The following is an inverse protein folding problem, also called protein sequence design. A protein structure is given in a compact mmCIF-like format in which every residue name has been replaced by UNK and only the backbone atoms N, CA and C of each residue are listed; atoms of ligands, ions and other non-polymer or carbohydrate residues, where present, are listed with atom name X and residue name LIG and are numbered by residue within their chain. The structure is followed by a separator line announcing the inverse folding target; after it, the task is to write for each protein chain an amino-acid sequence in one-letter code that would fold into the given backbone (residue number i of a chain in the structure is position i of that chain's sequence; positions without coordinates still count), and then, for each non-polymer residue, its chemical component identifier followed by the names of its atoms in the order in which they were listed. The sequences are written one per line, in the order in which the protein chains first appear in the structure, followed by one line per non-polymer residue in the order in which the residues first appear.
data_IF_434946446832
#
_entry.id   IF_434946446832
#
_cell.length_a   1.000
_cell.length_b   1.000
_cell.length_c   1.000
_cell.angle_alpha   90.00
_cell.angle_beta   90.00
_cell.angle_gamma   90.00
#
_symmetry.space_group_name_H-M   'P 1'
#
loop_
_entity.id
_entity.type
_entity.pdbx_description
1 polymer ?
#
# COMPACT_ATOMS: atom_id res chain seq x y z
N UNK A 1 9.84 25.10 -10.05
CA UNK A 1 9.24 23.92 -9.39
C UNK A 1 9.45 22.98 -9.75
N UNK A 2 9.56 21.99 -9.35
CA UNK A 2 9.80 20.53 -9.15
C UNK A 2 8.62 19.87 -9.47
N UNK A 3 8.82 18.69 -10.25
CA UNK A 3 7.57 18.31 -10.73
C UNK A 3 7.40 17.18 -9.83
N UNK A 4 6.34 16.63 -8.96
CA UNK A 4 5.99 15.84 -8.00
C UNK A 4 6.66 14.45 -8.52
N UNK A 5 7.35 13.78 -7.78
CA UNK A 5 7.97 12.46 -8.14
C UNK A 5 6.79 11.48 -7.21
N UNK A 6 6.30 10.47 -8.07
CA UNK A 6 5.53 9.39 -7.14
C UNK A 6 6.43 8.15 -7.16
N UNK A 7 6.81 7.11 -6.16
CA UNK A 7 6.82 5.90 -6.36
C UNK A 7 5.99 5.13 -6.04
N UNK A 8 6.08 3.70 -6.57
CA UNK A 8 5.25 2.29 -5.45
C UNK A 8 6.82 1.43 -5.20
N UNK A 9 6.42 0.57 -4.44
CA UNK A 9 7.33 -0.45 -3.72
C UNK A 9 6.56 -1.33 -3.57
N UNK A 10 6.69 -2.45 -3.69
CA UNK A 10 6.33 -3.95 -3.54
C UNK A 10 6.84 -4.70 -2.61
N UNK A 11 6.90 -4.96 -1.22
CA UNK A 11 7.86 -5.80 -0.41
C UNK A 11 6.99 -7.15 0.04
N UNK A 12 7.48 -8.31 -0.56
CA UNK A 12 7.25 -9.82 0.07
C UNK A 12 7.36 -10.02 1.47
N UNK A 13 6.72 -10.43 2.86
CA UNK A 13 6.99 -10.33 3.71
C UNK A 13 6.16 -12.45 3.77
N UNK A 14 7.86 -12.88 3.83
CA UNK A 14 7.63 -14.29 3.96
C UNK A 14 7.56 -14.96 5.77
N UNK A 15 7.41 -16.02 6.10
CA UNK A 15 8.00 -16.40 7.20
C UNK A 15 8.98 -17.53 7.08
N UNK A 16 9.88 -17.68 7.78
CA UNK A 16 11.23 -18.58 7.69
C UNK A 16 10.60 -20.13 8.57
N UNK A 17 11.54 -20.84 7.61
CA UNK A 17 11.29 -21.82 9.44
C UNK A 17 11.21 -22.24 10.48
N UNK A 18 11.61 -20.88 11.35
CA UNK A 18 11.25 -20.84 12.64
C UNK A 18 9.98 -19.83 12.68
N UNK A 19 9.47 -19.19 11.86
CA UNK A 19 8.42 -18.51 11.73
C UNK A 19 8.82 -16.92 12.27
N UNK A 20 10.15 -16.37 11.68
CA UNK A 20 10.33 -15.13 12.05
C UNK A 20 9.75 -14.41 10.20
N UNK A 21 9.66 -13.23 10.22
CA UNK A 21 9.28 -12.20 9.40
C UNK A 21 10.41 -12.20 8.64
N UNK A 22 10.60 -12.46 7.01
CA UNK A 22 11.49 -12.08 6.46
C UNK A 22 11.15 -11.01 5.28
N UNK A 23 11.33 -10.10 5.39
CA UNK A 23 11.33 -8.57 4.72
C UNK A 23 11.78 -9.13 2.86
N UNK A 24 11.50 -8.97 1.77
CA UNK A 24 11.83 -8.94 0.42
C UNK A 24 11.57 -7.76 -0.16
N UNK A 25 12.40 -6.75 -0.68
CA UNK A 25 11.80 -5.99 -1.48
C UNK A 25 12.13 -6.30 -3.22
N UNK A 26 11.02 -6.61 -3.69
CA UNK A 26 10.65 -6.96 -4.94
C UNK A 26 10.72 -6.34 -6.07
N UNK A 27 10.43 -5.20 -5.63
CA UNK A 27 10.67 -3.55 -6.22
C UNK A 27 10.24 -2.52 -5.93
N UNK A 28 10.85 -1.70 -6.77
CA UNK A 28 11.10 -0.25 -5.84
C UNK A 28 10.89 0.70 -7.32
N UNK A 29 9.66 1.30 -8.36
CA UNK A 29 9.87 1.77 -9.16
C UNK A 29 9.06 3.30 -9.24
N UNK A 30 9.81 4.33 -10.06
CA UNK A 30 8.90 5.54 -10.60
C UNK A 30 7.85 5.57 -10.94
N UNK A 31 6.28 5.72 -10.74
CA UNK A 31 5.61 5.70 -11.41
C UNK A 31 5.72 6.99 -12.20
N UNK A 32 5.66 6.75 -13.52
CA UNK A 32 6.17 7.91 -14.50
C UNK A 32 4.28 8.07 -15.53
N UNK A 33 3.46 6.91 -15.37
CA UNK A 33 2.30 6.69 -15.66
C UNK A 33 1.08 7.12 -15.02
N UNK A 34 -0.25 7.87 -15.22
CA UNK A 34 -1.29 8.00 -14.47
C UNK A 34 -1.36 7.05 -13.43
N UNK A 35 -1.71 6.98 -11.59
CA UNK A 35 -1.51 5.93 -11.02
C UNK A 35 -3.02 5.55 -11.07
N UNK A 36 -3.53 4.48 -11.63
CA UNK A 36 -4.92 4.66 -11.80
C UNK A 36 -5.02 3.22 -11.56
N UNK A 37 -5.92 2.53 -10.95
CA UNK A 37 -6.21 1.34 -10.21
C UNK A 37 -5.69 0.04 -11.34
N UNK A 38 -5.40 0.11 -12.90
CA UNK A 38 -5.45 -0.64 -12.99
C UNK A 38 -4.16 -1.05 -14.13
N UNK A 39 -3.19 0.29 -13.62
CA UNK A 39 -1.74 0.66 -13.86
C UNK A 39 -0.99 -0.03 -12.49
N UNK A 40 -1.48 0.17 -11.40
CA UNK A 40 -0.88 -0.12 -9.97
C UNK A 40 -1.55 -1.93 -9.95
N UNK A 41 -2.40 -2.16 -10.58
CA UNK A 41 -2.90 -3.66 -10.64
C UNK A 41 -1.85 -4.85 -11.49
N UNK A 42 -1.44 -4.28 -12.33
CA UNK A 42 -0.75 -4.30 -13.61
C UNK A 42 0.36 -4.99 -13.58
N UNK A 43 1.13 -3.85 -12.06
CA UNK A 43 2.57 -3.86 -11.68
C UNK A 43 2.62 -4.86 -11.24
N UNK A 44 1.68 -5.11 -10.16
CA UNK A 44 1.80 -5.71 -8.88
C UNK A 44 1.88 -7.30 -9.83
N UNK A 45 0.98 -7.59 -10.53
CA UNK A 45 0.34 -9.04 -11.19
C UNK A 45 2.09 -9.33 -11.98
N UNK A 46 2.55 -8.24 -12.62
CA UNK A 46 3.51 -8.43 -13.06
C UNK A 46 4.93 -8.87 -12.24
N UNK A 47 5.07 -8.13 -11.16
CA UNK A 47 6.11 -8.48 -10.28
C UNK A 47 5.42 -9.78 -9.71
N UNK A 48 4.52 -10.04 -8.89
CA UNK A 48 4.55 -11.60 -8.67
C UNK A 48 4.19 -12.51 -9.84
N UNK A 49 3.40 -12.59 -11.08
CA UNK A 49 3.24 -13.80 -11.61
C UNK A 49 4.59 -13.95 -12.40
N UNK A 50 5.09 -12.99 -12.98
CA UNK A 50 6.22 -12.97 -14.50
C UNK A 50 7.49 -13.08 -13.57
N UNK A 51 7.61 -12.02 -12.87
CA UNK A 51 9.18 -11.92 -12.40
C UNK A 51 9.14 -12.98 -11.44
N UNK A 52 8.73 -12.63 -10.58
CA UNK A 52 8.69 -13.65 -9.37
C UNK A 52 7.98 -15.28 -9.20
N UNK A 53 6.98 -15.45 -9.79
CA UNK A 53 6.39 -16.78 -10.00
C UNK A 53 5.82 -17.27 -8.69
N UNK A 54 5.25 -15.89 -8.07
CA UNK A 54 4.48 -16.52 -6.54
C UNK A 54 3.00 -16.59 -7.43
N UNK A 55 2.92 -18.01 -7.15
CA UNK A 55 1.25 -18.21 -7.35
C UNK A 55 0.25 -17.63 -6.54
N UNK A 56 -1.02 -17.68 -6.92
CA UNK A 56 -1.86 -16.87 -6.28
C UNK A 56 -2.52 -17.76 -4.79
N UNK A 57 -2.23 -18.75 -4.99
CA UNK A 57 -2.64 -19.77 -3.40
C UNK A 57 -1.21 -19.50 -2.17
N UNK A 58 -0.33 -18.77 -2.93
CA UNK A 58 0.66 -18.51 -1.84
C UNK A 58 0.64 -17.24 -1.12
N UNK A 59 -0.40 -16.24 -1.70
CA UNK A 59 -0.32 -14.75 -1.59
C UNK A 59 -1.48 -14.57 -0.26
N UNK A 60 -1.23 -14.77 0.67
CA UNK A 60 -2.01 -14.83 1.93
C UNK A 60 -2.52 -13.68 1.89
N UNK A 61 -2.55 -12.38 1.35
CA UNK A 61 -2.75 -10.87 1.24
C UNK A 61 -1.99 -9.58 1.24
N UNK A 62 -2.44 -8.58 1.18
CA UNK A 62 -1.82 -7.78 0.77
C UNK A 62 -1.80 -6.52 1.89
N UNK A 63 -1.41 -5.31 2.13
CA UNK A 63 -1.04 -4.28 2.98
C UNK A 63 -0.99 -3.05 2.18
N UNK A 64 -1.91 -2.15 1.90
CA UNK A 64 -1.41 -1.03 0.96
C UNK A 64 -2.50 0.08 1.54
N UNK A 65 -2.03 1.36 1.82
CA UNK A 65 -2.88 2.58 2.38
C UNK A 65 -4.20 2.71 1.45
N UNK A 66 -4.93 3.69 2.01
CA UNK A 66 -6.06 3.88 1.88
C UNK A 66 -6.60 4.74 0.44
N UNK A 67 -5.45 5.15 -0.17
CA UNK A 67 -5.64 5.34 -1.34
C UNK A 67 -6.91 5.11 -2.55
N UNK A 68 -7.71 5.34 -2.92
CA UNK A 68 -9.29 5.31 -4.09
C UNK A 68 -8.28 4.41 -4.95
N UNK A 69 -7.54 4.75 -5.47
CA UNK A 69 -6.94 4.01 -6.78
C UNK A 69 -6.04 2.92 -5.98
N UNK A 70 -5.59 2.87 -5.00
CA UNK A 70 -4.91 1.27 -4.37
C UNK A 70 -5.79 0.23 -3.78
N UNK A 71 -7.15 1.01 -3.30
CA UNK A 71 -8.07 0.10 -2.86
C UNK A 71 -8.89 -0.38 -4.20
N UNK A 72 -8.85 0.06 -4.86
CA UNK A 72 -9.55 0.19 -6.05
C UNK A 72 -9.03 -1.21 -6.94
N UNK A 73 -7.38 -1.20 -6.86
CA UNK A 73 -6.07 -2.18 -7.47
C UNK A 73 -6.32 -3.46 -6.77
N UNK A 74 -6.63 -3.30 -5.03
CA UNK A 74 -6.16 -4.51 -4.34
C UNK A 74 -7.06 -4.80 -3.75
N UNK A 75 -8.68 -4.96 -3.88
CA UNK A 75 -9.51 -5.06 -2.82
C UNK A 75 -10.57 -6.51 -4.32
N UNK A 76 -9.80 -6.50 -4.71
CA UNK A 76 -10.38 -7.35 -6.24
C UNK A 76 -10.19 -8.65 -5.88
N UNK A 77 -9.63 -9.58 -4.80
CA UNK A 77 -9.21 -11.29 -4.70
C UNK A 77 -7.84 -11.51 -5.16
N UNK A 78 -7.70 -10.90 -6.09
CA UNK A 78 -6.24 -11.13 -6.91
C UNK A 78 -4.85 -11.52 -5.43
N UNK A 79 -5.16 -10.64 -4.82
CA UNK A 79 -3.77 -10.72 -3.85
C UNK A 79 -3.93 -11.25 -2.49
N UNK A 80 -4.92 -12.39 -2.21
CA UNK A 80 -5.48 -12.84 -0.62
C UNK A 80 -6.34 -11.37 -0.09
N UNK A 81 -6.20 -11.64 0.56
CA UNK A 81 -6.94 -10.40 1.61
C UNK A 81 -6.14 -9.11 1.33
N UNK A 82 -7.00 -8.12 1.55
CA UNK A 82 -6.69 -6.37 1.54
C UNK A 82 -6.62 -6.35 2.91
N UNK A 83 -5.73 -5.85 3.68
CA UNK A 83 -5.27 -5.41 4.62
C UNK A 83 -5.05 -4.03 4.63
N UNK A 84 -5.87 -2.47 5.01
CA UNK A 84 -5.49 -1.15 5.55
C UNK A 84 -4.59 -1.34 6.24
N UNK A 85 -3.29 -0.47 5.87
CA UNK A 85 -1.78 0.47 6.42
C UNK A 85 -2.41 0.63 7.50
N UNK A 86 -2.18 0.55 9.09
CA UNK A 86 -2.34 0.84 10.29
C UNK A 86 -1.64 1.86 10.35
N UNK A 87 -0.56 2.52 9.72
CA UNK A 87 0.50 3.64 9.99
C UNK A 87 -0.96 4.69 9.03
N UNK A 88 -0.94 4.42 8.13
CA UNK A 88 -1.82 5.48 6.81
C UNK A 88 -3.53 5.74 7.85
N UNK A 89 -3.94 4.60 8.31
CA UNK A 89 -4.91 4.78 9.45
C UNK A 89 -5.38 6.03 10.24
N UNK A 90 -4.03 5.44 11.29
CA UNK A 90 -3.65 6.30 12.69
C UNK A 90 -2.98 7.58 11.89
N UNK A 91 -2.28 7.86 10.91
CA UNK A 91 -1.83 9.34 10.64
C UNK A 91 -3.35 10.29 10.25
N UNK A 92 -4.88 9.39 9.81
CA UNK A 92 -5.61 10.16 9.21
C UNK A 92 -6.50 10.38 10.36
N UNK A 93 -6.26 9.56 11.37
CA UNK A 93 -7.43 9.49 12.46
C UNK A 93 -6.63 10.71 13.36
N UNK A 94 -5.05 11.01 13.67
CA UNK A 94 -4.82 12.28 14.22
C UNK A 94 -5.20 13.42 13.51
N UNK A 95 -4.77 13.46 11.71
CA UNK A 95 -5.07 14.98 11.35
C UNK A 95 -6.65 15.57 11.29
N UNK A 96 -7.25 14.34 11.14
CA UNK A 96 -9.08 14.71 11.46
C UNK A 96 -9.05 14.82 12.88
N UNK A 97 -8.74 14.25 13.86
CA UNK A 97 -8.87 14.48 15.25
C UNK A 97 -8.14 16.16 15.50
N UNK A 98 -7.27 16.62 14.87
CA UNK A 98 -6.35 17.51 15.12
C UNK A 98 -6.80 18.96 14.41
N UNK A 99 -7.72 18.63 13.42
CA UNK A 99 -9.22 19.53 12.74
C UNK A 99 -10.29 19.65 13.61
N UNK A 100 -10.20 18.90 14.62
CA UNK A 100 -11.79 18.83 15.62
C UNK A 100 -11.14 19.65 16.65
N UNK A 101 -9.77 19.50 16.97
CA UNK A 101 -9.05 20.38 18.18
C UNK A 101 -8.86 22.18 17.56
N UNK A 102 -10.22 22.74 17.80
CA UNK A 102 -10.09 24.29 17.96
C UNK A 102 -9.36 24.66 19.41
N UNK A 103 -7.62 25.33 19.63
CA UNK A 103 -8.14 25.80 20.95
C UNK A 103 -8.78 26.55 21.11
N UNK A 104 -9.10 26.48 22.62
CA UNK A 104 -10.44 27.62 23.05
C UNK A 104 -9.40 28.72 22.68
N UNK A 105 -10.77 29.83 22.31
CA UNK A 105 -10.67 30.92 22.01
C UNK A 105 -10.23 31.68 23.20
N UNK A 106 -9.03 32.02 23.95
CA UNK A 106 -8.72 32.93 24.92
C UNK A 106 -9.37 34.27 25.48
N UNK A 107 -10.43 34.13 24.46
CA UNK A 107 -11.17 35.88 24.54
C UNK A 107 -12.58 35.57 25.06
N UNK A 108 -12.90 34.29 25.82
CA UNK A 108 -14.23 34.38 25.80
C UNK A 108 -14.09 33.57 27.97
#
# INVERSE_FOLDING_TARGET
SGARKYYISLTAHLFDKNFETVPLVLSLRQLTERHLAVNIQSFIMFELDEKFQIMPQQRAGIMTDCGTEMVAATSNGLFGQRYACIAHVWNNVVKNGLCLWSPPNPTK
#
